data_IF_768675587905
#
_entry.id   IF_768675587905
#
_cell.length_a   1.000
_cell.length_b   1.000
_cell.length_c   1.000
_cell.angle_alpha   90.00
_cell.angle_beta   90.00
_cell.angle_gamma   90.00
#
_symmetry.space_group_name_H-M   'P 1'
#
loop_
_entity.id
_entity.type
_entity.pdbx_description
1 polymer ?
#
# COMPACT_ATOMS: atom_id res chain seq x y z
N UNK A 1 -6.08 -17.03 8.96
CA UNK A 1 -6.84 -16.46 7.68
C UNK A 1 -6.88 -14.63 8.32
N UNK A 2 -6.43 -14.00 7.15
CA UNK A 2 -5.98 -12.63 7.38
C UNK A 2 -7.33 -11.68 7.89
N UNK A 3 -8.33 -12.29 6.90
CA UNK A 3 -9.63 -11.24 7.13
C UNK A 3 -10.43 -11.71 8.19
N UNK A 4 -9.99 -13.02 9.00
CA UNK A 4 -10.30 -12.94 10.28
C UNK A 4 -9.83 -12.46 11.39
N UNK A 5 -8.67 -12.13 10.88
CA UNK A 5 -8.10 -10.98 11.98
C UNK A 5 -8.52 -9.84 11.86
N UNK A 6 -8.05 -9.16 10.59
CA UNK A 6 -8.99 -7.73 10.35
C UNK A 6 -10.46 -7.63 10.88
N UNK A 7 -11.09 -8.91 10.84
CA UNK A 7 -12.95 -8.69 11.25
C UNK A 7 -12.06 -8.58 13.16
N UNK A 8 -11.54 -9.43 13.29
CA UNK A 8 -11.40 -9.45 14.98
C UNK A 8 -10.83 -7.48 15.86
N UNK A 9 -9.96 -7.26 14.75
CA UNK A 9 -9.08 -5.81 15.01
C UNK A 9 -10.34 -4.67 14.76
N UNK A 10 -11.50 -5.13 13.69
CA UNK A 10 -12.43 -4.12 13.56
C UNK A 10 -13.35 -3.87 14.66
N UNK A 11 -13.75 -5.25 15.08
CA UNK A 11 -15.05 -5.31 16.33
C UNK A 11 -13.95 -4.56 17.46
N UNK A 12 -12.87 -5.31 17.50
CA UNK A 12 -12.43 -4.45 18.92
C UNK A 12 -12.04 -2.67 18.33
N UNK A 13 -12.05 -2.32 17.78
CA UNK A 13 -11.61 -0.67 17.37
C UNK A 13 -13.24 0.14 17.75
N UNK A 14 -14.16 -0.63 16.54
CA UNK A 14 -15.36 0.27 17.19
C UNK A 14 -15.99 -0.18 18.80
N UNK A 15 -15.50 -1.30 19.19
CA UNK A 15 -15.70 -1.62 20.80
C UNK A 15 -15.74 -0.54 21.42
N UNK A 16 -14.33 -0.18 21.27
CA UNK A 16 -13.59 1.25 21.89
C UNK A 16 -13.84 2.86 21.88
N UNK A 17 -14.60 2.35 20.66
CA UNK A 17 -15.51 3.96 20.42
C UNK A 17 -14.87 4.88 19.17
N UNK A 18 -13.70 3.71 18.52
CA UNK A 18 -12.94 4.24 17.40
C UNK A 18 -14.08 4.40 16.48
N UNK A 19 -13.78 5.08 15.20
CA UNK A 19 -14.58 6.05 13.84
C UNK A 19 -13.53 6.35 13.03
N UNK A 20 -14.24 6.35 11.96
CA UNK A 20 -13.36 6.54 10.80
C UNK A 20 -12.13 5.54 10.43
N UNK A 21 -12.66 3.90 11.00
CA UNK A 21 -11.20 3.11 10.79
C UNK A 21 -10.70 3.23 9.30
N UNK A 22 -11.01 3.06 8.71
CA UNK A 22 -10.43 3.10 6.54
C UNK A 22 -9.72 3.93 6.43
N UNK A 23 -10.09 5.36 7.33
CA UNK A 23 -8.51 6.23 7.48
C UNK A 23 -7.79 5.73 7.85
N UNK A 24 -7.19 4.85 8.54
CA UNK A 24 -6.41 4.27 9.16
C UNK A 24 -6.02 2.79 8.72
N UNK A 25 -6.80 2.31 7.95
CA UNK A 25 -6.88 0.83 8.03
C UNK A 25 -6.47 0.92 6.20
N UNK A 26 -6.98 1.22 5.57
CA UNK A 26 -6.79 1.22 3.96
C UNK A 26 -5.47 2.20 3.31
N UNK A 27 -4.57 2.86 4.34
CA UNK A 27 -3.54 3.46 4.11
C UNK A 27 -2.23 2.21 4.58
N UNK A 28 -2.22 1.38 5.83
CA UNK A 28 -1.85 0.32 6.32
C UNK A 28 -1.86 -0.57 5.30
N UNK A 29 -3.15 -0.75 4.44
CA UNK A 29 -3.48 -2.11 4.13
C UNK A 29 -2.31 -1.69 2.58
N UNK A 30 -2.35 -0.28 2.15
CA UNK A 30 -1.64 0.02 1.08
C UNK A 30 -0.70 -0.05 0.82
N UNK A 31 0.09 0.40 2.32
CA UNK A 31 1.27 0.65 2.04
C UNK A 31 1.99 -1.18 2.47
N UNK A 32 1.56 -2.08 3.25
CA UNK A 32 1.94 -3.68 2.89
C UNK A 32 1.90 -3.85 1.54
N UNK A 33 0.72 -3.63 0.74
CA UNK A 33 0.99 -4.59 -0.21
C UNK A 33 1.87 -3.54 -1.28
N UNK A 34 2.22 -1.97 -1.39
CA UNK A 34 3.07 -1.76 -2.21
C UNK A 34 4.73 -2.40 -1.66
N UNK A 35 5.22 -1.78 -0.30
CA UNK A 35 6.17 -2.81 0.12
C UNK A 35 6.54 -4.28 -0.17
N UNK A 36 5.04 -5.00 -0.04
CA UNK A 36 5.66 -6.48 -0.62
C UNK A 36 5.92 -6.13 -2.00
N UNK A 37 5.08 -5.96 -2.88
CA UNK A 37 5.11 -5.60 -4.41
C UNK A 37 6.27 -5.27 -4.99
N UNK A 38 6.94 -3.88 -4.46
CA UNK A 38 8.28 -3.51 -4.71
C UNK A 38 9.55 -4.73 -4.26
N UNK A 39 9.01 -5.30 -3.12
CA UNK A 39 10.25 -6.44 -2.55
C UNK A 39 10.38 -7.24 -3.69
N UNK A 40 9.23 -7.75 -4.29
CA UNK A 40 9.00 -8.97 -5.34
C UNK A 40 9.48 -8.59 -6.60
N UNK A 41 9.60 -7.19 -6.90
CA UNK A 41 9.96 -6.84 -8.13
C UNK A 41 11.83 -6.18 -8.23
N UNK A 42 12.43 -6.12 -6.96
CA UNK A 42 13.39 -5.45 -6.23
C UNK A 42 14.08 -4.08 -6.84
N UNK A 43 12.44 -3.34 -6.19
CA UNK A 43 12.14 -1.92 -6.21
C UNK A 43 11.36 -1.54 -7.61
N UNK A 44 11.92 -2.71 -8.97
CA UNK A 44 11.11 -1.80 -9.79
C UNK A 44 9.09 -1.49 -10.18
N UNK A 45 9.19 0.11 -9.49
CA UNK A 45 7.83 0.66 -9.38
C UNK A 45 6.93 0.04 -10.80
N UNK A 46 7.20 -0.03 -12.09
CA UNK A 46 6.46 -0.52 -13.05
C UNK A 46 5.94 -1.78 -12.89
N UNK A 47 6.87 -2.87 -12.75
CA UNK A 47 6.60 -4.10 -13.03
C UNK A 47 5.80 -4.58 -11.49
N UNK A 48 5.91 -3.46 -10.15
CA UNK A 48 5.18 -3.68 -9.31
C UNK A 48 3.63 -2.88 -9.11
N UNK A 49 3.33 -1.94 -9.87
CA UNK A 49 2.39 -1.84 -10.49
C UNK A 49 1.50 -2.69 -10.90
N UNK A 50 2.46 -3.56 -11.81
CA UNK A 50 1.57 -4.53 -12.77
C UNK A 50 1.22 -5.40 -11.81
N UNK A 51 1.81 -6.06 -10.54
CA UNK A 51 1.46 -6.83 -9.45
C UNK A 51 0.33 -6.70 -9.05
N UNK A 52 0.20 -5.58 -8.49
CA UNK A 52 -1.21 -4.72 -7.79
C UNK A 52 -2.17 -5.07 -8.81
N UNK A 53 -2.44 -4.77 -9.97
CA UNK A 53 -3.11 -4.42 -10.71
C UNK A 53 -3.51 -2.94 -11.00
N UNK A 54 -2.23 -1.79 -10.78
CA UNK A 54 -2.90 -0.63 -10.79
C UNK A 54 -1.59 0.02 -11.91
N UNK A 55 -2.35 1.27 -12.50
CA UNK A 55 -1.03 2.07 -13.09
C UNK A 55 -0.27 2.46 -12.74
N UNK A 56 1.41 2.52 -14.18
CA UNK A 56 2.58 3.06 -13.21
C UNK A 56 2.17 4.45 -11.78
N UNK A 57 0.98 5.37 -12.90
CA UNK A 57 0.85 6.66 -12.37
C UNK A 57 -0.16 6.62 -10.94
N UNK A 58 -1.01 5.35 -10.87
CA UNK A 58 -1.60 5.26 -10.02
C UNK A 58 -0.91 4.75 -8.67
N UNK A 59 0.39 3.86 -8.78
CA UNK A 59 1.16 3.73 -7.82
C UNK A 59 2.10 4.72 -7.30
N UNK A 60 2.60 5.50 -8.40
CA UNK A 60 3.34 6.73 -7.64
C UNK A 60 2.81 7.97 -7.16
N UNK A 61 1.18 7.93 -7.41
CA UNK A 61 0.79 8.95 -6.85
C UNK A 61 0.69 8.26 -5.10
N UNK A 62 0.07 6.81 -5.22
CA UNK A 62 -0.07 6.18 -3.68
C UNK A 62 0.96 5.94 -2.74
N UNK A 63 2.42 5.97 -3.70
CA UNK A 63 3.71 5.65 -3.07
C UNK A 63 3.72 7.61 -2.23
N UNK A 64 3.22 9.05 -2.98
CA UNK A 64 3.49 9.81 -2.60
C UNK A 64 2.62 10.00 -1.17
N UNK A 65 1.31 10.22 -1.33
CA UNK A 65 0.31 10.14 -0.31
C UNK A 65 -0.11 9.52 1.00
N UNK A 66 0.64 8.39 0.63
CA UNK A 66 1.21 7.15 1.70
C UNK A 66 2.88 7.95 2.13
N UNK A 67 3.43 9.18 1.72
CA UNK A 67 4.61 9.22 2.74
C UNK A 67 5.71 8.17 2.62
N UNK A 68 5.84 7.33 1.46
CA UNK A 68 6.56 6.20 1.51
C UNK A 68 7.78 6.69 0.83
N UNK A 69 8.93 6.52 1.63
CA UNK A 69 10.39 6.60 1.06
C UNK A 69 11.00 5.57 0.54
N UNK A 70 10.69 5.05 -0.62
CA UNK A 70 11.26 4.08 -2.02
C UNK A 70 12.21 4.28 -2.27
N UNK A 71 12.86 4.07 -1.34
CA UNK A 71 14.98 3.95 -2.01
C UNK A 71 14.76 3.11 -3.12
N UNK A 72 14.83 3.33 -4.27
CA UNK A 72 14.98 2.09 -5.28
C UNK A 72 14.73 3.00 -6.62
N UNK A 73 15.83 3.48 -7.67
CA UNK A 73 16.31 3.74 -8.70
C UNK A 73 15.40 4.14 -9.48
N UNK A 74 15.67 5.69 -10.06
CA UNK A 74 15.55 6.36 -11.50
C UNK A 74 14.05 6.32 -11.90
N UNK A 75 13.72 7.82 -11.67
CA UNK A 75 12.56 7.67 -12.96
C UNK A 75 13.08 8.72 -13.98
N UNK A 76 14.18 7.98 -14.45
CA UNK A 76 15.32 8.44 -15.30
C UNK A 76 15.42 7.51 -16.37
N UNK A 77 14.47 7.47 -17.17
CA UNK A 77 13.95 6.21 -18.39
C UNK A 77 12.97 7.12 -19.46
N UNK A 78 12.97 8.15 -19.70
CA UNK A 78 12.44 8.97 -20.84
C UNK A 78 12.50 8.10 -21.92
N UNK A 79 11.28 7.45 -22.36
CA UNK A 79 10.78 7.37 -23.67
C UNK A 79 9.49 6.89 -23.75
#
# INVERSE_FOLDING_TARGET
NWEQALRQWADQALGRGQSNLLDSAVPAFERIMIETALKHTAGRRRDAAVLLGWGRNTLTRKIKELGMNVDGADDEGDD
#
